data_IF_223779705829
#
_entry.id   IF_223779705829
#
_cell.length_a   1.000
_cell.length_b   1.000
_cell.length_c   1.000
_cell.angle_alpha   90.00
_cell.angle_beta   90.00
_cell.angle_gamma   90.00
#
_symmetry.space_group_name_H-M   'P 1'
#
loop_
_entity.id
_entity.type
_entity.pdbx_description
1 polymer ?
#
# COMPACT_ATOMS: atom_id res chain seq x y z
N UNK A 1 25.26 -41.61 -30.50
CA UNK A 1 23.52 -40.83 -30.44
C UNK A 1 22.75 -41.06 -28.81
N UNK A 2 22.72 -41.81 -28.36
CA UNK A 2 22.29 -42.25 -26.94
C UNK A 2 22.43 -41.06 -25.79
N UNK A 3 24.09 -41.24 -25.68
CA UNK A 3 24.37 -40.26 -24.69
C UNK A 3 24.51 -38.61 -25.21
N UNK A 4 24.33 -38.28 -26.66
CA UNK A 4 24.36 -36.67 -26.89
C UNK A 4 22.85 -36.25 -26.79
N UNK A 5 21.53 -37.90 -26.56
CA UNK A 5 20.35 -37.21 -26.55
C UNK A 5 19.72 -36.43 -25.00
N UNK A 6 20.52 -37.30 -24.29
CA UNK A 6 20.45 -37.29 -22.74
C UNK A 6 20.99 -35.74 -22.22
N UNK A 7 22.29 -35.55 -23.07
CA UNK A 7 23.06 -34.04 -22.51
C UNK A 7 22.21 -32.94 -23.04
N UNK A 8 21.91 -33.14 -24.84
CA UNK A 8 20.58 -32.19 -25.31
C UNK A 8 19.07 -31.90 -24.05
N UNK A 9 18.49 -33.54 -23.59
CA UNK A 9 17.63 -33.23 -23.24
C UNK A 9 18.21 -32.64 -21.37
N UNK A 10 19.30 -32.94 -20.56
CA UNK A 10 19.65 -32.03 -19.40
C UNK A 10 19.98 -30.73 -19.57
N UNK A 11 20.28 -30.00 -21.05
CA UNK A 11 20.26 -28.87 -21.10
C UNK A 11 19.09 -27.98 -21.66
N UNK A 12 18.52 -28.74 -22.34
CA UNK A 12 16.93 -28.28 -22.59
C UNK A 12 16.20 -27.87 -21.12
N UNK A 13 16.31 -28.96 -20.41
CA UNK A 13 15.85 -29.12 -18.75
C UNK A 13 16.33 -28.13 -18.05
N UNK A 14 17.44 -27.52 -18.48
CA UNK A 14 18.27 -26.47 -17.12
C UNK A 14 17.88 -24.90 -17.76
N UNK A 15 17.27 -24.92 -19.17
CA UNK A 15 17.19 -23.93 -19.59
C UNK A 15 15.61 -23.44 -19.34
N UNK A 16 14.64 -24.87 -19.61
CA UNK A 16 13.51 -24.32 -18.68
C UNK A 16 13.42 -24.14 -17.38
N UNK A 17 14.29 -24.54 -16.15
CA UNK A 17 14.39 -24.13 -15.29
C UNK A 17 14.74 -22.62 -14.53
N UNK A 18 15.74 -22.31 -15.81
CA UNK A 18 15.86 -20.48 -15.53
C UNK A 18 14.79 -19.83 -16.17
N UNK A 19 14.14 -20.66 -17.14
CA UNK A 19 12.93 -19.80 -17.48
C UNK A 19 11.15 -19.60 -16.26
N UNK A 20 11.77 -20.36 -15.61
CA UNK A 20 10.65 -19.61 -14.28
C UNK A 20 11.33 -19.00 -13.23
N UNK A 21 11.71 -18.09 -13.44
CA UNK A 21 12.43 -16.90 -12.33
C UNK A 21 10.51 -16.60 -11.89
N UNK A 22 9.79 -17.20 -11.00
CA UNK A 22 8.58 -16.17 -10.94
C UNK A 22 9.62 -15.52 -9.83
N UNK A 23 9.27 -13.95 -10.22
CA UNK A 23 9.47 -12.75 -9.66
C UNK A 23 8.43 -12.65 -8.48
N UNK A 24 9.45 -12.99 -7.72
CA UNK A 24 8.92 -12.88 -6.07
C UNK A 24 8.67 -11.07 -5.91
N UNK A 25 8.22 -10.88 -4.55
CA UNK A 25 8.07 -9.62 -4.19
C UNK A 25 9.04 -9.39 -3.84
N UNK A 26 9.49 -8.13 -4.24
CA UNK A 26 10.46 -7.25 -3.74
C UNK A 26 10.25 -6.11 -3.17
N UNK A 27 10.91 -5.48 -2.20
CA UNK A 27 10.78 -4.07 -1.34
C UNK A 27 11.45 -3.34 -2.41
N UNK A 28 11.17 -2.77 -3.45
CA UNK A 28 11.88 -2.10 -4.42
C UNK A 28 10.60 -0.79 -5.12
N UNK A 29 10.68 -0.03 -4.55
CA UNK A 29 9.74 0.99 -5.15
C UNK A 29 10.32 1.68 -6.43
N UNK A 30 11.71 2.05 -6.53
CA UNK A 30 12.01 2.00 -8.58
C UNK A 30 10.99 1.38 -9.39
N UNK A 31 10.99 0.11 -9.04
CA UNK A 31 10.43 -0.66 -10.09
C UNK A 31 8.65 -0.33 -10.02
N UNK A 32 8.20 0.72 -9.30
CA UNK A 32 6.67 1.20 -8.70
C UNK A 32 6.31 2.08 -9.80
N UNK A 33 4.94 2.65 -9.79
CA UNK A 33 4.52 3.80 -10.16
C UNK A 33 4.39 4.68 -9.68
N UNK A 34 4.88 4.42 -7.80
CA UNK A 34 5.38 5.09 -6.77
C UNK A 34 6.62 6.26 -7.23
N UNK A 35 7.45 5.42 -7.92
CA UNK A 35 9.21 5.73 -8.54
C UNK A 35 8.37 7.18 -9.78
N UNK A 36 8.64 8.46 -8.69
CA UNK A 36 8.04 10.08 -9.40
C UNK A 36 9.52 10.32 -9.62
N UNK A 37 10.23 9.73 -9.63
CA UNK A 37 11.96 10.59 -10.42
C UNK A 37 11.37 10.50 -11.87
N UNK A 38 12.39 10.62 -12.23
CA UNK A 38 12.93 10.63 -13.62
C UNK A 38 12.87 9.08 -14.37
N UNK A 39 13.75 8.43 -13.60
CA UNK A 39 13.90 7.15 -13.65
C UNK A 39 12.12 6.01 -13.83
N UNK A 40 11.25 6.92 -13.50
CA UNK A 40 10.01 6.03 -12.94
C UNK A 40 9.32 5.48 -14.17
N UNK A 41 8.10 4.86 -13.88
CA UNK A 41 7.42 3.75 -14.90
C UNK A 41 6.23 4.33 -15.54
N UNK A 42 5.85 5.65 -14.08
CA UNK A 42 4.80 6.06 -14.24
C UNK A 42 4.29 6.98 -15.27
N UNK A 43 3.70 7.51 -15.87
CA UNK A 43 3.02 8.62 -16.57
C UNK A 43 3.53 9.78 -16.33
N UNK A 44 3.07 10.23 -14.54
CA UNK A 44 3.45 10.82 -14.09
C UNK A 44 4.20 10.91 -12.97
N UNK A 45 5.73 11.58 -13.77
CA UNK A 45 6.80 11.14 -12.71
C UNK A 45 7.62 13.16 -13.37
N UNK A 46 8.59 13.29 -12.02
CA UNK A 46 9.27 14.54 -12.26
C UNK A 46 10.18 14.25 -13.50
N UNK A 47 10.17 15.55 -14.31
CA UNK A 47 11.56 15.98 -15.63
C UNK A 47 12.76 15.98 -15.02
N UNK A 48 12.75 16.28 -13.58
CA UNK A 48 14.53 17.09 -13.21
C UNK A 48 14.70 16.61 -11.93
N UNK A 49 14.14 15.93 -11.23
CA UNK A 49 14.47 14.71 -10.05
C UNK A 49 14.61 13.44 -10.19
N UNK A 50 15.55 12.82 -9.70
CA UNK A 50 16.59 11.22 -9.77
C UNK A 50 16.28 11.08 -8.41
N UNK A 51 15.94 11.19 -7.36
CA UNK A 51 15.84 10.71 -6.09
C UNK A 51 14.59 10.55 -6.04
N UNK A 52 14.50 8.91 -5.97
CA UNK A 52 13.30 8.31 -6.16
C UNK A 52 12.54 8.44 -4.68
N UNK A 53 13.40 8.46 -3.72
CA UNK A 53 12.34 8.86 -1.99
C UNK A 53 11.76 9.95 -1.37
N UNK A 54 12.35 10.97 -2.46
CA UNK A 54 12.73 12.23 -1.42
C UNK A 54 11.08 12.63 -1.89
N UNK A 55 10.07 11.87 -2.68
CA UNK A 55 8.95 12.46 -2.49
C UNK A 55 8.18 11.79 -1.66
N UNK A 56 8.43 11.16 -0.74
CA UNK A 56 7.86 10.64 0.24
C UNK A 56 8.44 10.80 1.53
N UNK A 57 10.02 10.39 1.69
CA UNK A 57 11.06 10.43 2.95
C UNK A 57 12.03 11.86 2.81
N UNK A 58 12.44 12.05 3.61
CA UNK A 58 13.33 13.00 3.54
C UNK A 58 14.60 12.45 5.30
N UNK A 59 15.70 12.52 5.41
CA UNK A 59 16.37 12.62 6.75
C UNK A 59 16.26 13.42 7.60
N UNK A 60 15.63 15.08 7.11
CA UNK A 60 15.68 15.88 8.55
C UNK A 60 14.38 16.53 7.65
N UNK A 61 13.69 17.15 8.61
CA UNK A 61 12.67 18.30 8.33
C UNK A 61 12.74 19.77 9.43
N UNK A 62 12.43 20.56 9.38
CA UNK A 62 12.08 21.65 10.18
C UNK A 62 10.68 21.90 10.24
N UNK A 63 9.55 21.26 9.27
CA UNK A 63 8.01 21.70 9.69
C UNK A 63 8.21 20.16 8.82
N UNK A 64 6.47 19.86 9.20
CA UNK A 64 5.93 18.24 8.56
C UNK A 64 5.55 17.32 9.87
N UNK A 65 5.30 16.27 9.53
CA UNK A 65 5.09 15.30 10.48
C UNK A 65 5.85 14.29 10.92
N UNK A 66 6.26 14.60 11.82
CA UNK A 66 7.04 13.23 13.02
C UNK A 66 6.70 11.97 12.85
N UNK A 67 7.15 11.06 11.64
CA UNK A 67 6.32 9.91 11.10
C UNK A 67 7.67 9.34 10.78
N UNK A 68 7.85 8.23 11.51
CA UNK A 68 9.58 7.35 11.03
C UNK A 68 8.96 6.20 10.13
N UNK A 69 9.89 6.27 9.06
CA UNK A 69 10.73 8.07 8.77
C UNK A 69 10.27 8.85 7.96
N UNK A 70 10.94 9.92 8.49
CA UNK A 70 10.05 11.12 8.27
C UNK A 70 9.41 11.46 7.01
N UNK A 71 7.84 12.20 6.72
CA UNK A 71 7.28 12.24 5.52
C UNK A 71 7.61 13.78 5.25
N UNK A 72 7.75 13.39 3.57
CA UNK A 72 8.49 14.88 2.70
C UNK A 72 7.25 15.70 2.00
N UNK A 73 6.42 15.02 2.38
CA UNK A 73 5.21 15.81 1.24
C UNK A 73 3.97 16.44 2.12
N UNK A 74 4.05 17.43 1.21
CA UNK A 74 2.38 18.66 2.11
C UNK A 74 1.27 17.89 1.98
N UNK A 75 0.76 17.78 3.49
CA UNK A 75 -0.50 16.69 3.97
C UNK A 75 -1.77 17.62 3.17
N UNK A 76 -2.70 16.63 3.16
CA UNK A 76 -3.59 16.96 2.57
C UNK A 76 -4.22 18.62 3.05
N UNK A 77 -5.23 19.29 2.75
CA UNK A 77 -5.85 20.50 2.68
C UNK A 77 -7.13 20.44 3.42
N UNK A 78 -7.71 18.64 3.58
CA UNK A 78 -8.72 18.54 4.35
C UNK A 78 -9.11 18.40 5.33
N UNK A 79 -9.14 19.23 6.42
CA UNK A 79 -9.01 19.03 8.01
C UNK A 79 -9.64 18.55 8.97
N UNK A 80 -10.77 17.99 7.84
CA UNK A 80 -12.24 17.23 9.20
C UNK A 80 -10.96 15.73 8.84
N UNK A 81 -10.32 15.55 8.53
CA UNK A 81 -9.51 14.22 8.36
C UNK A 81 -10.34 13.16 7.38
N UNK A 82 -10.10 11.92 7.38
CA UNK A 82 -10.49 10.42 6.99
C UNK A 82 -11.08 9.55 7.71
N UNK A 83 -12.06 10.26 8.35
CA UNK A 83 -12.72 9.65 9.75
C UNK A 83 -13.71 8.39 8.65
N UNK A 84 -14.56 7.47 9.51
CA UNK A 84 -15.34 6.57 9.09
C UNK A 84 -16.56 7.09 8.64
N UNK A 85 -17.45 6.25 7.50
CA UNK A 85 -18.30 6.31 7.30
C UNK A 85 -19.42 5.79 8.13
N UNK A 86 -20.81 6.45 8.60
CA UNK A 86 -21.87 5.48 9.04
C UNK A 86 -22.02 4.62 8.47
N UNK A 87 -22.02 3.60 8.94
CA UNK A 87 -22.93 2.29 7.96
C UNK A 87 -23.67 1.34 8.98
N UNK A 88 -24.60 0.95 9.30
CA UNK A 88 -25.81 -0.10 9.76
C UNK A 88 -24.71 -1.56 9.50
N UNK A 89 -23.76 -1.61 8.34
CA UNK A 89 -23.64 -2.89 8.30
C UNK A 89 -22.05 -2.75 8.77
N UNK A 90 -22.07 -2.17 9.84
CA UNK A 90 -20.26 -1.74 10.01
C UNK A 90 -19.93 -2.15 11.42
N UNK A 91 -19.27 -2.42 12.52
CA UNK A 91 -19.66 -2.95 13.94
C UNK A 91 -18.07 -2.35 14.63
N UNK A 92 -17.06 -1.88 13.97
CA UNK A 92 -16.13 -1.19 14.27
C UNK A 92 -16.34 0.55 15.24
N UNK A 93 -17.70 0.04 15.57
CA UNK A 93 -18.75 1.53 15.82
C UNK A 93 -18.56 2.87 14.76
N UNK A 94 -19.44 3.61 14.59
CA UNK A 94 -19.39 4.81 13.81
C UNK A 94 -18.37 5.86 15.10
N UNK A 95 -17.13 6.15 14.71
CA UNK A 95 -16.63 7.23 14.76
C UNK A 95 -17.10 8.03 15.00
N UNK A 96 -17.63 9.29 15.56
CA UNK A 96 -19.15 10.29 15.52
C UNK A 96 -18.35 11.15 13.91
N UNK A 97 -19.45 11.18 13.63
CA UNK A 97 -19.05 11.89 11.94
C UNK A 97 -18.21 13.28 12.42
N UNK A 98 -17.04 14.00 12.48
CA UNK A 98 -16.38 14.81 12.87
C UNK A 98 -15.37 14.27 13.49
N UNK A 99 -15.45 13.17 14.15
CA UNK A 99 -14.31 12.61 15.55
C UNK A 99 -14.35 11.19 14.86
N UNK A 100 -13.60 10.77 13.99
CA UNK A 100 -12.64 9.84 14.03
C UNK A 100 -11.88 10.04 15.50
N UNK A 101 -11.79 8.83 16.35
CA UNK A 101 -9.79 9.34 16.86
C UNK A 101 -9.66 9.86 16.20
N UNK A 102 -9.04 11.32 16.09
CA UNK A 102 -8.70 12.58 15.09
C UNK A 102 -6.82 11.70 15.13
N UNK A 103 -6.60 10.89 14.53
CA UNK A 103 -5.77 10.32 14.31
C UNK A 103 -4.85 11.19 13.33
N UNK A 104 -4.42 12.84 14.38
CA UNK A 104 -4.14 14.36 14.40
C UNK A 104 -3.31 14.04 12.90
N UNK A 105 -3.44 15.21 12.27
CA UNK A 105 -2.89 15.77 10.75
C UNK A 105 -1.51 16.19 11.33
N UNK A 106 -1.13 16.64 12.84
CA UNK A 106 -0.54 17.07 13.22
C UNK A 106 -0.36 16.33 14.94
N UNK A 107 0.79 15.41 15.22
CA UNK A 107 1.09 15.27 16.67
C UNK A 107 1.18 13.58 16.82
N UNK A 108 2.25 12.99 17.14
CA UNK A 108 2.14 11.40 17.64
C UNK A 108 1.08 10.72 17.50
N UNK A 109 0.61 10.84 16.44
CA UNK A 109 -0.97 9.71 16.07
C UNK A 109 -1.28 9.78 14.92
N UNK A 110 -0.77 10.28 13.96
CA UNK A 110 -0.89 10.43 12.49
C UNK A 110 -1.01 8.98 12.11
N UNK A 111 -2.72 8.88 11.23
CA UNK A 111 -3.28 7.59 10.37
C UNK A 111 -1.80 7.63 9.18
N UNK A 112 -1.33 6.14 9.33
CA UNK A 112 -0.45 5.96 7.66
C UNK A 112 -1.65 6.52 6.46
N UNK A 113 -2.78 5.73 6.84
CA UNK A 113 -3.50 6.22 5.51
C UNK A 113 -3.50 8.00 4.99
N UNK A 114 -3.53 8.50 6.05
CA UNK A 114 -3.17 10.23 5.99
C UNK A 114 -2.17 10.45 4.62
N UNK A 115 -0.88 9.69 5.03
CA UNK A 115 0.39 10.24 4.29
C UNK A 115 -0.12 9.58 2.73
N UNK A 116 -1.09 8.59 2.70
CA UNK A 116 -1.60 8.05 1.50
C UNK A 116 -1.73 9.44 0.96
N UNK A 117 -3.60 9.87 1.62
CA UNK A 117 -4.53 10.96 1.27
C UNK A 117 -3.09 12.23 0.78
N UNK A 118 -2.28 12.40 1.60
CA UNK A 118 -1.73 14.08 0.68
C UNK A 118 -1.16 13.85 -0.49
N UNK A 119 -1.27 12.48 -0.92
CA UNK A 119 -1.32 12.52 -2.77
C UNK A 119 -2.56 12.11 -3.15
N UNK A 120 -3.40 11.16 -2.96
CA UNK A 120 -4.71 10.78 -3.06
C UNK A 120 -5.56 11.05 -3.32
N UNK A 121 -5.72 12.20 -2.50
CA UNK A 121 -7.20 12.85 -2.41
C UNK A 121 -7.47 14.04 -3.12
N UNK A 122 -6.08 14.65 -4.01
CA UNK A 122 -6.28 15.48 -5.18
C UNK A 122 -6.22 17.07 -4.53
N UNK A 123 -5.76 17.32 -2.98
CA UNK A 123 -5.47 18.27 -2.47
C UNK A 123 -4.26 18.93 -2.53
N UNK A 124 -3.49 18.25 -3.01
CA UNK A 124 -2.01 18.84 -2.61
C UNK A 124 -1.24 18.21 -4.11
N UNK A 125 -0.30 19.22 -4.69
CA UNK A 125 0.44 18.65 -5.89
C UNK A 125 1.27 17.64 -4.98
N UNK A 126 1.40 16.52 -6.05
CA UNK A 126 2.70 15.38 -5.89
C UNK A 126 4.03 16.18 -5.85
N UNK A 127 4.44 16.84 -6.21
CA UNK A 127 5.32 17.48 -6.33
C UNK A 127 5.75 18.65 -5.04
N UNK A 128 4.67 19.01 -4.09
CA UNK A 128 4.77 19.33 -3.20
C UNK A 128 5.48 18.78 -1.77
N UNK A 129 6.95 19.42 -1.41
CA UNK A 129 8.01 18.68 -0.60
C UNK A 129 8.20 19.58 0.59
N UNK A 130 8.49 19.25 1.71
CA UNK A 130 8.60 20.33 3.40
C UNK A 130 10.43 20.28 2.42
N UNK A 131 11.03 19.17 1.95
CA UNK A 131 12.61 19.39 1.91
C UNK A 131 12.86 18.39 0.84
N UNK A 132 12.92 19.72 -0.42
CA UNK A 132 13.10 19.38 -1.79
C UNK A 132 14.75 18.94 -1.71
N UNK A 133 15.07 18.03 -2.89
CA UNK A 133 16.42 18.16 -2.69
C UNK A 133 17.37 19.09 -2.78
N UNK A 134 18.47 18.57 -2.71
CA UNK A 134 19.54 19.91 -2.76
C UNK A 134 20.21 20.23 -3.90
N UNK A 135 20.02 19.31 -4.85
CA UNK A 135 20.64 19.09 -6.55
C UNK A 135 19.26 20.28 -6.86
N UNK A 136 18.44 20.15 -6.45
CA UNK A 136 17.65 21.07 -7.47
C UNK A 136 17.04 22.48 -6.98
N UNK A 137 16.93 22.15 -5.23
CA UNK A 137 16.54 23.52 -4.22
C UNK A 137 15.66 23.69 -4.30
N UNK A 138 14.69 23.16 -4.87
CA UNK A 138 13.05 23.58 -4.91
C UNK A 138 12.07 22.76 -5.45
N UNK A 139 10.69 22.66 -4.90
CA UNK A 139 9.84 21.38 -5.79
C UNK A 139 10.11 20.87 -6.63
N UNK A 140 10.28 19.63 -7.20
CA UNK A 140 10.78 19.09 -8.90
C UNK A 140 9.62 19.45 -9.73
N UNK A 141 9.72 19.84 -10.72
CA UNK A 141 8.97 19.80 -11.83
C UNK A 141 8.63 18.43 -12.38
N UNK A 142 7.25 18.22 -12.87
CA UNK A 142 6.29 17.08 -13.21
C UNK A 142 6.30 17.00 -14.14
N UNK A 143 6.78 16.36 -15.26
CA UNK A 143 6.96 16.10 -16.87
C UNK A 143 5.89 16.02 -17.95
N UNK A 144 4.40 16.04 -16.81
CA UNK A 144 2.77 16.59 -17.59
C UNK A 144 2.34 17.44 -16.52
N UNK A 145 3.50 19.00 -16.56
CA UNK A 145 2.24 19.81 -16.03
C UNK A 145 1.35 21.02 -16.64
N UNK A 146 0.91 20.20 -17.83
CA UNK A 146 -0.61 20.57 -18.48
C UNK A 146 -1.73 20.38 -17.57
N UNK A 147 -2.03 19.70 -16.98
CA UNK A 147 -3.18 19.42 -15.87
C UNK A 147 -2.11 19.50 -14.75
N UNK A 148 -3.02 20.15 -13.52
CA UNK A 148 -2.59 20.20 -11.75
C UNK A 148 -1.30 19.27 -11.73
N UNK A 149 -0.46 19.43 -10.78
CA UNK A 149 0.44 18.62 -10.01
C UNK A 149 -0.24 17.78 -9.56
N UNK A 150 -1.93 17.54 -8.95
CA UNK A 150 -2.63 16.35 -8.75
C UNK A 150 -2.54 14.97 -9.69
N UNK A 151 -2.14 13.56 -8.99
CA UNK A 151 -2.85 12.52 -9.30
C UNK A 151 -3.99 12.55 -10.37
N UNK A 152 -3.85 12.13 -11.20
CA UNK A 152 -5.12 11.90 -12.29
C UNK A 152 -5.51 10.59 -12.27
N UNK A 153 -7.36 10.14 -13.16
CA UNK A 153 -7.44 9.41 -12.98
C UNK A 153 -7.91 8.13 -11.86
N UNK A 154 -8.23 7.00 -11.67
CA UNK A 154 -8.57 6.15 -10.65
C UNK A 154 -7.79 6.47 -9.40
N UNK A 155 -6.05 6.85 -9.66
CA UNK A 155 -5.60 7.09 -8.66
C UNK A 155 -5.78 8.16 -7.80
N UNK A 156 -6.48 9.07 -8.18
CA UNK A 156 -7.53 10.28 -7.23
C UNK A 156 -8.40 10.08 -6.96
N UNK A 157 -8.37 9.72 -5.57
CA UNK A 157 -9.64 8.92 -4.93
C UNK A 157 -10.47 10.09 -4.31
N UNK A 158 -10.16 11.36 -4.25
CA UNK A 158 -10.76 12.23 -4.03
C UNK A 158 -10.71 12.40 -1.96
N UNK A 159 -11.88 13.34 -1.64
CA UNK A 159 -11.71 13.58 -0.10
C UNK A 159 -12.93 12.55 0.59
N UNK A 160 -13.59 12.26 -0.99
CA UNK A 160 -14.81 11.18 0.54
C UNK A 160 -14.18 9.64 0.48
N UNK A 161 -14.48 8.87 1.16
CA UNK A 161 -13.99 7.96 1.19
C UNK A 161 -15.12 6.44 1.95
N UNK A 162 -16.38 7.36 1.34
CA UNK A 162 -17.80 6.66 1.56
C UNK A 162 -18.27 5.52 0.53
N UNK A 163 -17.62 5.31 -0.50
CA UNK A 163 -17.70 4.24 -1.28
C UNK A 163 -15.96 3.52 -1.02
N UNK A 164 -15.80 3.89 -0.63
CA UNK A 164 -14.52 2.70 -0.16
C UNK A 164 -14.46 1.42 0.78
N UNK A 165 -13.58 0.84 0.97
CA UNK A 165 -13.36 -0.17 2.21
C UNK A 165 -13.18 1.03 3.31
N UNK A 166 -13.48 0.67 4.50
CA UNK A 166 -13.38 1.43 5.53
C UNK A 166 -11.99 1.70 6.57
N UNK A 167 -11.08 2.36 6.44
CA UNK A 167 -9.47 2.68 7.39
C UNK A 167 -9.74 3.55 8.58
N UNK A 168 -8.70 3.38 8.79
CA UNK A 168 -8.43 4.58 10.41
C UNK A 168 -9.18 3.79 11.83
N UNK A 169 -9.44 2.68 11.72
CA UNK A 169 -10.04 1.64 13.29
C UNK A 169 -9.44 0.84 13.30
N UNK A 170 -9.93 0.44 15.04
CA UNK A 170 -8.97 -0.79 15.51
C UNK A 170 -9.52 -1.93 14.97
N UNK A 171 -8.71 -2.55 14.29
CA UNK A 171 -9.00 -4.06 14.54
C UNK A 171 -8.56 -5.04 15.52
N UNK A 172 -9.24 -5.21 16.29
CA UNK A 172 -8.71 -6.34 17.32
C UNK A 172 -9.70 -7.42 17.61
N UNK A 173 -9.60 -8.34 18.35
CA UNK A 173 -10.40 -9.55 19.02
C UNK A 173 -11.79 -9.31 19.40
N UNK A 174 -11.69 -7.75 20.05
CA UNK A 174 -13.40 -7.35 20.69
C UNK A 174 -14.12 -7.21 19.13
N UNK A 175 -13.56 -6.65 18.25
CA UNK A 175 -14.44 -6.30 16.96
C UNK A 175 -14.52 -7.31 16.30
N UNK A 176 -13.73 -8.47 16.32
CA UNK A 176 -13.85 -9.54 15.60
C UNK A 176 -14.74 -10.62 16.08
N UNK A 177 -14.99 -10.95 17.02
CA UNK A 177 -16.17 -10.80 18.16
C UNK A 177 -17.13 -10.89 17.97
N UNK A 178 -17.32 -9.27 17.48
CA UNK A 178 -18.34 -8.81 17.51
C UNK A 178 -19.18 -8.59 16.64
N UNK A 179 -18.23 -8.72 15.22
CA UNK A 179 -18.92 -8.71 13.84
C UNK A 179 -19.09 -9.66 13.83
N UNK A 180 -18.39 -11.06 14.35
CA UNK A 180 -18.74 -12.65 14.01
C UNK A 180 -18.18 -13.27 12.86
N UNK A 181 -17.91 -12.48 11.80
CA UNK A 181 -17.38 -12.63 10.43
C UNK A 181 -15.81 -12.24 10.23
N UNK A 182 -15.28 -11.47 10.67
CA UNK A 182 -13.76 -11.25 11.14
C UNK A 182 -13.07 -12.00 11.79
N UNK A 183 -11.68 -12.10 11.45
CA UNK A 183 -10.56 -13.45 11.76
C UNK A 183 -10.10 -12.59 12.84
N UNK A 184 -10.09 -13.37 13.96
CA UNK A 184 -9.33 -12.63 14.74
C UNK A 184 -8.00 -11.96 14.59
N UNK A 185 -7.03 -10.74 14.71
CA UNK A 185 -6.08 -10.94 14.80
C UNK A 185 -4.91 -11.42 15.73
N UNK A 186 -5.77 -11.67 17.09
CA UNK A 186 -4.76 -12.63 17.87
C UNK A 186 -4.20 -13.96 17.42
N UNK A 187 -5.51 -14.85 16.31
CA UNK A 187 -5.23 -15.72 15.92
C UNK A 187 -4.27 -16.28 15.00
N UNK A 188 -3.53 -17.14 14.58
CA UNK A 188 -3.07 -17.50 13.13
C UNK A 188 -4.28 -18.33 12.34
N UNK A 189 -5.77 -18.66 13.01
CA UNK A 189 -6.83 -19.13 12.62
C UNK A 189 -7.31 -18.61 11.48
N UNK A 190 -6.70 -19.06 10.27
CA UNK A 190 -7.37 -19.01 8.42
C UNK A 190 -8.62 -19.40 8.89
N UNK A 191 -9.61 -18.17 8.22
CA UNK A 191 -10.96 -19.18 8.11
C UNK A 191 -11.32 -20.15 6.73
N UNK A 192 -10.44 -20.99 6.64
CA UNK A 192 -10.37 -21.65 5.47
C UNK A 192 -11.38 -23.34 5.45
N UNK A 193 -12.33 -23.55 4.91
CA UNK A 193 -12.44 -24.98 4.84
C UNK A 193 -12.53 -24.78 2.97
N UNK A 194 -11.30 -25.44 2.45
CA UNK A 194 -10.95 -25.26 1.70
C UNK A 194 -9.87 -24.74 0.54
N UNK A 195 -9.60 -24.89 -1.10
CA UNK A 195 -8.57 -23.84 -1.32
C UNK A 195 -7.52 -22.88 -1.49
N UNK A 196 -8.34 -22.02 -0.31
CA UNK A 196 -8.06 -20.50 -0.05
C UNK A 196 -6.95 -20.58 1.06
N UNK A 197 -6.14 -21.80 1.57
CA UNK A 197 -5.32 -21.43 2.47
C UNK A 197 -3.99 -21.34 1.42
N UNK A 198 -4.27 -21.27 0.33
CA UNK A 198 -3.51 -21.32 -0.94
C UNK A 198 -3.04 -19.67 -0.60
N UNK A 199 -4.33 -18.83 -0.38
CA UNK A 199 -4.17 -16.89 -0.20
C UNK A 199 -3.20 -17.13 0.87
N UNK A 200 -3.50 -17.45 1.82
CA UNK A 200 -2.75 -16.68 3.36
C UNK A 200 -1.55 -17.88 3.26
N UNK A 201 -1.32 -18.70 2.40
CA UNK A 201 -0.18 -19.48 2.49
C UNK A 201 0.82 -18.84 1.42
N UNK A 202 -0.11 -17.71 0.86
CA UNK A 202 0.69 -16.96 -0.92
C UNK A 202 1.18 -15.67 0.02
N UNK A 203 0.75 -14.81 0.93
CA UNK A 203 0.94 -14.02 1.87
C UNK A 203 1.89 -14.28 2.81
N UNK A 204 2.11 -15.76 3.61
CA UNK A 204 3.26 -16.40 3.47
C UNK A 204 4.75 -16.00 2.65
N UNK A 205 4.18 -16.83 1.83
CA UNK A 205 5.36 -17.30 0.98
C UNK A 205 5.90 -15.76 0.04
N UNK A 206 5.38 -14.61 0.01
CA UNK A 206 5.16 -13.43 -0.48
C UNK A 206 5.80 -12.44 0.77
N UNK A 207 5.55 -12.79 2.12
CA UNK A 207 5.82 -12.14 3.24
C UNK A 207 5.62 -12.89 4.19
N UNK A 208 7.60 -13.94 4.62
CA UNK A 208 7.59 -15.10 5.24
C UNK A 208 7.61 -14.58 6.90
N UNK A 209 7.15 -13.93 7.20
CA UNK A 209 6.87 -13.28 8.77
C UNK A 209 5.71 -12.95 8.48
N UNK A 210 4.65 -13.39 8.02
CA UNK A 210 3.22 -12.45 7.94
C UNK A 210 2.09 -13.72 8.26
N UNK A 211 2.36 -14.65 9.45
CA UNK A 211 1.37 -15.49 9.32
C UNK A 211 -0.28 -15.48 10.32
N UNK A 212 -0.26 -13.80 10.41
CA UNK A 212 -1.53 -13.52 11.04
C UNK A 212 -1.86 -12.24 10.45
N UNK A 213 -2.87 -11.63 10.63
CA UNK A 213 -3.88 -10.76 10.46
C UNK A 213 -2.83 -9.71 11.04
N UNK A 214 -2.76 -9.78 12.39
CA UNK A 214 -1.79 -8.85 12.58
C UNK A 214 -0.46 -8.16 12.00
N UNK A 215 0.13 -8.91 11.34
CA UNK A 215 1.36 -8.71 9.96
C UNK A 215 0.50 -7.68 9.35
N UNK A 216 -0.73 -7.60 9.15
CA UNK A 216 -1.03 -6.44 8.65
C UNK A 216 -1.42 -4.92 8.88
N UNK A 217 -1.36 -5.40 10.64
CA UNK A 217 -2.14 -3.84 10.97
C UNK A 217 -0.90 -3.22 11.62
N UNK A 218 -0.89 -2.04 12.14
CA UNK A 218 0.25 -1.16 12.82
C UNK A 218 0.25 -2.09 14.20
N UNK A 219 1.58 -2.04 14.50
CA UNK A 219 1.61 -1.98 15.99
C UNK A 219 0.97 -1.97 17.08
N UNK A 220 -0.43 -0.86 16.74
CA UNK A 220 -1.62 -0.40 17.47
C UNK A 220 -2.80 -0.80 17.07
N UNK A 221 -2.43 -2.20 16.33
CA UNK A 221 -3.80 -2.49 15.68
C UNK A 221 -4.81 -1.77 14.93
N UNK A 222 -3.86 -0.75 14.37
CA UNK A 222 -4.90 0.22 13.22
C UNK A 222 -5.17 -0.33 11.91
N UNK A 223 -6.13 -0.87 11.52
CA UNK A 223 -6.37 -0.56 9.70
C UNK A 223 -5.99 0.21 9.18
N UNK A 224 -5.44 0.44 8.36
CA UNK A 224 -5.23 1.48 7.73
C UNK A 224 -5.00 1.45 6.25
N UNK A 225 -4.71 2.53 4.95
CA UNK A 225 -4.35 2.03 3.86
C UNK A 225 -3.37 0.97 3.50
N UNK A 226 -2.48 0.64 4.56
CA UNK A 226 -1.43 -0.11 4.46
C UNK A 226 -1.66 -1.24 4.82
N UNK A 227 -2.43 -1.80 5.33
CA UNK A 227 -3.41 -2.93 6.00
C UNK A 227 -3.32 -3.91 4.49
N UNK A 228 -3.88 -3.27 3.09
CA UNK A 228 -3.88 -3.31 1.74
C UNK A 228 -3.07 -3.05 0.78
N UNK A 229 -2.26 -2.44 0.91
CA UNK A 229 -1.45 -1.51 -0.16
C UNK A 229 0.38 -1.62 0.22
N UNK A 230 0.97 -2.26 -0.39
CA UNK A 230 2.36 -1.93 -0.27
C UNK A 230 3.34 -1.06 -0.87
N UNK A 231 3.34 -0.18 -0.63
CA UNK A 231 3.67 1.34 -1.72
C UNK A 231 5.30 1.00 -2.16
N UNK A 232 6.17 0.29 -1.57
CA UNK A 232 7.38 -0.33 -1.71
C UNK A 232 7.42 -1.68 -2.60
N UNK A 233 6.35 -2.38 -2.89
CA UNK A 233 6.45 -3.59 -3.18
C UNK A 233 6.40 -3.44 -4.70
N UNK A 234 7.46 -4.56 -5.04
CA UNK A 234 7.18 -4.50 -6.69
C UNK A 234 7.09 -5.99 -7.08
N UNK A 235 6.03 -6.35 -7.72
CA UNK A 235 5.68 -7.44 -8.15
C UNK A 235 6.23 -8.40 -9.85
N UNK A 236 7.27 -7.71 -10.41
CA UNK A 236 7.97 -8.06 -11.47
C UNK A 236 7.32 -7.50 -12.65
N UNK A 237 6.29 -6.65 -12.30
CA UNK A 237 5.62 -6.38 -13.85
C UNK A 237 3.70 -6.76 -13.44
N UNK A 238 3.30 -6.86 -14.89
CA UNK A 238 1.76 -6.82 -14.81
C UNK A 238 1.32 -8.27 -14.33
N UNK A 239 1.20 -8.27 -13.26
CA UNK A 239 0.62 -9.27 -12.18
C UNK A 239 -0.60 -8.45 -11.66
N UNK A 240 -1.94 -8.70 -12.51
CA UNK A 240 -2.74 -8.52 -12.45
C UNK A 240 -3.88 -8.88 -11.22
N UNK A 241 -3.46 -9.68 -10.54
CA UNK A 241 -4.12 -9.96 -9.33
C UNK A 241 -3.76 -8.91 -7.59
N UNK A 242 -2.29 -8.59 -8.03
CA UNK A 242 -1.63 -7.34 -7.15
C UNK A 242 -2.02 -6.28 -7.68
N UNK A 243 -2.49 -5.57 -8.17
CA UNK A 243 -3.14 -4.29 -8.60
C UNK A 243 -4.33 -3.79 -8.10
N UNK A 244 -4.14 -2.59 -7.60
CA UNK A 244 -3.25 -1.50 -7.28
C UNK A 244 -2.15 -1.68 -6.17
N UNK A 245 -1.05 -2.07 -6.11
CA UNK A 245 0.05 -2.70 -5.43
C UNK A 245 -0.49 -3.39 -4.14
N UNK A 246 -1.90 -4.41 -3.85
CA UNK A 246 -2.17 -5.19 -3.21
C UNK A 246 -1.14 -5.77 -2.49
N UNK A 247 -1.10 -5.74 -1.19
CA UNK A 247 -0.37 -6.81 -0.08
C UNK A 247 -0.86 -8.25 -0.51
N UNK A 248 -1.30 -8.58 -0.89
CA UNK A 248 -1.94 -10.19 -1.21
C UNK A 248 -3.05 -10.23 -2.55
N UNK A 249 -2.44 -10.97 -3.30
CA UNK A 249 -2.96 -11.11 -4.84
C UNK A 249 -5.01 -11.23 -4.41
N UNK A 250 -5.74 -10.37 -5.31
CA UNK A 250 -6.77 -10.50 -5.30
C UNK A 250 -7.76 -11.48 -6.23
N UNK A 251 -6.79 -12.46 -6.48
CA UNK A 251 -7.48 -13.57 -7.56
C UNK A 251 -8.40 -14.09 -6.65
N UNK A 252 -9.37 -14.84 -7.16
CA UNK A 252 -10.61 -15.27 -6.14
C UNK A 252 -11.21 -14.72 -4.86
N UNK A 253 -10.85 -13.33 -5.11
CA UNK A 253 -11.24 -12.63 -3.70
C UNK A 253 -10.36 -12.90 -2.75
N UNK A 254 -8.48 -13.55 -3.12
CA UNK A 254 -7.36 -13.85 -1.73
C UNK A 254 -7.40 -12.16 -0.77
N UNK A 255 -7.72 -11.23 -1.20
CA UNK A 255 -7.32 -10.08 -0.27
C UNK A 255 -8.46 -10.04 1.16
N UNK A 256 -9.80 -10.39 0.34
CA UNK A 256 -11.04 -10.04 0.89
C UNK A 256 -10.79 -11.40 2.51
N UNK A 257 -10.83 -12.57 1.74
CA UNK A 257 -10.67 -13.72 2.39
C UNK A 257 -9.77 -14.06 3.51
N UNK A 258 -8.57 -12.87 3.31
CA UNK A 258 -7.48 -13.00 4.30
C UNK A 258 -7.91 -12.13 5.70
N UNK A 259 -8.97 -11.47 5.46
CA UNK A 259 -9.99 -10.75 6.88
C UNK A 259 -10.98 -11.11 6.93
N UNK A 260 -12.11 -11.48 6.18
CA UNK A 260 -13.63 -12.09 6.38
C UNK A 260 -13.67 -13.89 6.16
N UNK A 261 -14.49 -14.25 7.44
CA UNK A 261 -14.90 -15.42 7.01
C UNK A 261 -15.95 -15.40 6.82
N UNK A 262 -16.49 -15.62 5.62
CA UNK A 262 -17.81 -15.94 4.85
C UNK A 262 -18.10 -17.19 4.40
#
# INVERSE_FOLDING_TARGET
MKKSLLLLMVVLMSLALVAIAISAPINNVSGTKHNLSTSGTGSYKSSNEDQICVFCHTPHQATGISTDPLWNHSLSTKTDGYGMYNSTTFNAGAAPQGQGTQVELSGNGTALSNLCMSCHDGTQAVNSLYNPSNDIGANPTMSNAGFMTTISTNANIGTDLSNDHPVNFTYDTALANLDGGLVDPATVATCVTGNYATAIGQFVTDYPTATSISAKLTPSNQFQCSSCHGAHIYYGGTQSGYSPFLKVNNVGSGLCLSCHCK
#
